data_IF_155688433869
#
_entry.id   IF_155688433869
#
_cell.length_a   1.000
_cell.length_b   1.000
_cell.length_c   1.000
_cell.angle_alpha   90.00
_cell.angle_beta   90.00
_cell.angle_gamma   90.00
#
_symmetry.space_group_name_H-M   'P 1'
#
loop_
_entity.id
_entity.type
_entity.pdbx_description
1 polymer ?
#
# COMPACT_ATOMS: atom_id res chain seq x y z
N UNK A 1 10.19 12.85 -6.49
CA UNK A 1 11.45 11.94 -6.36
C UNK A 1 12.05 11.79 -5.11
N UNK A 2 12.43 12.94 -4.34
CA UNK A 2 13.42 12.48 -2.77
C UNK A 2 12.27 11.93 -1.65
N UNK A 3 11.76 12.05 -1.88
CA UNK A 3 10.71 10.92 -0.86
C UNK A 3 10.14 9.95 -1.11
N UNK A 4 10.51 9.10 -2.44
CA UNK A 4 10.94 7.78 -3.23
C UNK A 4 11.71 7.57 -2.54
N UNK A 5 12.79 7.87 -2.91
CA UNK A 5 14.64 7.58 -2.80
C UNK A 5 14.66 7.61 -1.25
N UNK A 6 13.74 8.51 -0.12
CA UNK A 6 14.02 8.05 1.39
C UNK A 6 13.34 6.70 1.74
N UNK A 7 12.04 6.77 1.25
CA UNK A 7 11.33 5.27 1.79
C UNK A 7 12.29 3.73 1.24
N UNK A 8 12.70 3.95 -0.31
CA UNK A 8 13.50 3.25 -1.14
C UNK A 8 14.38 2.74 -0.27
N UNK A 9 15.54 3.57 0.30
CA UNK A 9 16.56 3.56 1.19
C UNK A 9 16.15 3.22 2.51
N UNK A 10 15.19 3.59 3.07
CA UNK A 10 14.93 2.95 4.48
C UNK A 10 14.12 1.63 4.68
N UNK A 11 13.39 1.46 3.59
CA UNK A 11 13.22 0.01 3.41
C UNK A 11 14.46 -1.32 3.40
N UNK A 12 15.36 -0.80 2.49
CA UNK A 12 16.47 -1.46 2.41
C UNK A 12 16.89 -1.66 3.78
N UNK A 13 17.26 -0.51 4.12
CA UNK A 13 18.13 -0.01 5.88
C UNK A 13 17.41 -1.19 6.93
N UNK A 14 15.83 -1.38 6.75
CA UNK A 14 15.18 -1.83 7.64
C UNK A 14 14.97 -3.37 7.23
N UNK A 15 15.62 -3.82 6.10
CA UNK A 15 15.75 -5.25 5.78
C UNK A 15 16.92 -5.81 5.88
N UNK A 16 17.86 -5.00 5.94
CA UNK A 16 19.22 -5.74 6.14
C UNK A 16 19.30 -5.26 7.90
N UNK A 17 18.80 -4.58 8.70
CA UNK A 17 18.90 -3.96 9.90
C UNK A 17 18.01 -5.52 10.72
N UNK A 18 17.11 -5.77 10.15
CA UNK A 18 16.06 -6.93 10.27
C UNK A 18 16.39 -8.22 10.41
N UNK A 19 17.38 -8.52 9.22
CA UNK A 19 17.92 -9.84 8.85
C UNK A 19 19.32 -10.05 9.73
N UNK A 20 19.90 -8.50 10.40
CA UNK A 20 20.94 -8.44 11.16
C UNK A 20 20.78 -8.91 12.53
N UNK A 21 19.79 -8.37 12.87
CA UNK A 21 19.18 -8.76 14.42
C UNK A 21 18.58 -10.20 14.26
N UNK A 22 18.01 -10.49 13.09
CA UNK A 22 17.71 -12.36 12.88
C UNK A 22 19.04 -12.98 13.25
N UNK A 23 20.02 -12.78 12.69
CA UNK A 23 21.93 -13.74 12.66
C UNK A 23 22.00 -13.64 13.94
N UNK A 24 21.84 -12.63 14.43
CA UNK A 24 22.52 -12.31 15.62
C UNK A 24 21.23 -13.22 17.80
N UNK A 25 20.24 -13.74 16.26
CA UNK A 25 19.06 -14.38 17.60
C UNK A 25 18.45 -12.99 18.43
N UNK A 26 18.37 -11.96 18.08
CA UNK A 26 17.61 -11.46 18.56
C UNK A 26 15.96 -11.16 18.18
N UNK A 27 15.24 -11.46 17.00
CA UNK A 27 14.56 -11.68 16.41
C UNK A 27 14.27 -12.71 15.57
N UNK A 28 12.97 -13.68 15.64
CA UNK A 28 13.06 -14.30 14.89
C UNK A 28 12.44 -14.78 13.23
N UNK A 29 12.51 -15.04 12.46
CA UNK A 29 11.99 -15.28 10.33
C UNK A 29 11.07 -14.38 10.51
N UNK A 30 9.64 -14.82 11.83
CA UNK A 30 8.33 -13.93 11.69
C UNK A 30 8.62 -12.58 11.97
N UNK A 31 9.01 -12.32 13.23
CA UNK A 31 9.33 -10.86 13.33
C UNK A 31 9.67 -9.95 12.29
N UNK A 32 10.64 -10.46 11.65
CA UNK A 32 11.61 -9.81 10.57
C UNK A 32 10.57 -9.56 9.18
N UNK A 33 9.68 -10.98 9.12
CA UNK A 33 8.79 -11.12 7.91
C UNK A 33 8.10 -9.56 8.47
N UNK A 34 7.52 -9.55 9.58
CA UNK A 34 5.97 -9.14 9.76
C UNK A 34 6.75 -7.16 9.61
N UNK A 35 7.54 -6.94 10.28
CA UNK A 35 8.50 -5.95 10.10
C UNK A 35 8.56 -5.22 8.64
N UNK A 36 8.85 -6.05 7.79
CA UNK A 36 9.21 -5.80 6.21
C UNK A 36 7.95 -5.74 5.60
N UNK A 37 7.15 -6.53 5.66
CA UNK A 37 5.36 -6.34 5.33
C UNK A 37 4.53 -5.02 5.97
N UNK A 38 4.67 -4.56 7.10
CA UNK A 38 4.34 -3.56 7.69
C UNK A 38 5.03 -2.83 7.22
N UNK A 39 6.14 -2.49 7.08
CA UNK A 39 6.67 -1.50 5.76
C UNK A 39 6.56 -1.07 4.77
N UNK A 40 5.66 -2.37 3.84
CA UNK A 40 4.86 -2.24 2.78
C UNK A 40 3.64 -1.23 2.77
N UNK A 41 3.07 -1.90 3.99
CA UNK A 41 1.22 -1.39 4.11
C UNK A 41 1.64 0.14 4.35
N UNK A 42 3.08 0.90 5.34
CA UNK A 42 3.01 1.90 5.72
C UNK A 42 3.02 3.10 3.91
N UNK A 43 3.85 2.40 3.32
CA UNK A 43 4.46 3.28 2.31
C UNK A 43 2.83 3.33 1.30
N UNK A 44 2.18 2.13 0.99
CA UNK A 44 0.85 2.00 0.89
C UNK A 44 0.21 3.32 0.95
N UNK A 45 -0.14 3.41 2.30
CA UNK A 45 -0.89 4.46 2.80
C UNK A 45 -0.45 6.11 2.73
N UNK A 46 1.14 6.07 2.79
CA UNK A 46 1.55 6.66 2.08
C UNK A 46 1.18 7.79 1.14
N UNK A 47 1.83 6.79 -0.23
CA UNK A 47 0.89 7.29 -1.40
C UNK A 47 -0.64 7.51 -1.85
N UNK A 48 -0.92 6.55 -0.79
CA UNK A 48 -2.32 6.44 -0.86
C UNK A 48 -3.30 7.99 -0.49
N UNK A 49 -2.72 8.58 0.30
CA UNK A 49 -2.40 9.87 1.02
C UNK A 49 -2.22 11.10 0.39
N UNK A 50 -1.12 10.97 -0.62
CA UNK A 50 -0.90 11.74 -1.54
C UNK A 50 -1.79 12.02 -3.02
N UNK A 51 -1.90 11.03 -3.06
CA UNK A 51 -2.77 10.91 -4.13
C UNK A 51 -3.86 11.76 -4.71
N UNK A 52 -4.88 12.15 -3.46
CA UNK A 52 -6.00 13.15 -3.75
C UNK A 52 -5.29 14.53 -3.23
N UNK A 53 -4.17 14.78 -2.96
CA UNK A 53 -3.14 15.92 -2.95
C UNK A 53 -2.76 16.44 -4.08
N UNK A 54 -2.54 15.33 -5.32
CA UNK A 54 -1.68 15.95 -6.51
C UNK A 54 -3.14 16.59 -7.13
N UNK A 55 -2.12 17.90 -7.93
CA UNK A 55 -3.32 19.13 -8.34
C UNK A 55 -3.16 18.30 -9.66
N UNK A 56 -4.75 18.29 -10.53
CA UNK A 56 -5.07 17.21 -11.76
C UNK A 56 -6.01 19.01 -12.13
N UNK A 57 -5.47 19.08 -13.25
CA UNK A 57 -6.48 20.23 -14.24
C UNK A 57 -7.46 19.98 -14.78
N UNK A 58 -7.92 18.58 -14.73
CA UNK A 58 -9.39 17.89 -15.28
C UNK A 58 -9.93 17.27 -13.89
N UNK A 59 -11.36 17.76 -14.15
CA UNK A 59 -12.41 17.45 -12.54
C UNK A 59 -12.47 16.04 -12.40
N UNK A 60 -12.56 15.32 -13.63
CA UNK A 60 -12.55 13.52 -13.61
C UNK A 60 -11.53 12.93 -12.88
N UNK A 61 -10.43 13.27 -13.31
CA UNK A 61 -9.29 13.21 -12.90
C UNK A 61 -8.82 13.22 -11.37
N UNK A 62 -9.08 14.46 -10.89
CA UNK A 62 -9.04 15.11 -9.84
C UNK A 62 -10.15 13.75 -8.99
N UNK A 63 -11.33 13.46 -9.19
CA UNK A 63 -12.31 12.63 -8.71
C UNK A 63 -12.05 11.60 -8.48
N UNK A 64 -11.31 10.64 -9.41
CA UNK A 64 -10.57 9.81 -9.48
C UNK A 64 -9.33 9.19 -8.85
N UNK A 65 -8.51 10.19 -8.75
CA UNK A 65 -7.56 10.01 -7.41
C UNK A 65 -7.64 10.54 -6.33
N UNK A 66 -9.17 10.90 -5.51
CA UNK A 66 -9.44 10.95 -4.44
C UNK A 66 -9.85 9.96 -4.25
N UNK A 67 -10.75 8.65 -5.06
CA UNK A 67 -11.16 7.69 -5.01
C UNK A 67 -10.34 6.90 -4.25
N UNK A 68 -9.67 6.62 -5.48
CA UNK A 68 -8.22 6.07 -5.78
C UNK A 68 -6.99 6.21 -4.67
N UNK A 69 -6.74 7.46 -4.14
CA UNK A 69 -6.15 7.71 -3.01
C UNK A 69 -6.69 6.93 -1.51
N UNK A 70 -8.05 7.33 -1.21
CA UNK A 70 -8.73 6.60 0.06
C UNK A 70 -9.05 5.11 -0.52
N UNK A 71 -8.69 4.96 -1.38
CA UNK A 71 -9.50 3.09 -1.50
C UNK A 71 -7.52 2.44 -1.34
N UNK A 72 -6.54 3.06 -1.34
CA UNK A 72 -5.43 2.69 -1.31
C UNK A 72 -4.86 3.43 0.25
N UNK A 73 -5.47 4.22 0.90
CA UNK A 73 -5.21 4.38 2.40
C UNK A 73 -5.91 3.32 2.92
N UNK A 74 -6.87 2.76 3.10
CA UNK A 74 -7.89 1.87 3.38
C UNK A 74 -7.48 0.82 3.17
N UNK A 75 -6.63 -0.07 2.33
CA UNK A 75 -6.25 -1.20 1.62
C UNK A 75 -5.06 -1.23 2.48
N UNK A 76 -3.99 -0.35 2.38
CA UNK A 76 -2.96 0.00 2.92
C UNK A 76 -3.18 -0.41 5.39
N UNK A 77 -3.75 0.16 5.68
CA UNK A 77 -4.19 0.08 7.16
C UNK A 77 -4.78 -1.43 6.98
N UNK A 78 -5.81 -1.87 6.42
CA UNK A 78 -5.77 -3.16 6.77
C UNK A 78 -4.55 -3.98 6.20
N UNK A 79 -3.57 -3.72 5.58
CA UNK A 79 -2.86 -4.72 5.36
C UNK A 79 -1.72 -4.74 6.48
N UNK A 80 -1.32 -3.60 6.71
CA UNK A 80 -0.38 -3.27 7.87
C UNK A 80 -1.09 -3.93 9.23
N UNK A 81 -2.09 -3.75 9.51
CA UNK A 81 -3.15 -4.59 10.77
C UNK A 81 -3.08 -5.93 10.43
N UNK A 82 -3.05 -6.68 9.49
CA UNK A 82 -3.12 -8.30 9.28
C UNK A 82 -1.91 -8.44 9.26
N UNK A 83 -0.66 -7.68 9.38
CA UNK A 83 0.71 -8.44 9.22
C UNK A 83 1.40 -7.67 10.80
N UNK A 84 0.44 -6.82 11.46
CA UNK A 84 0.56 -6.61 12.90
C UNK A 84 0.16 -7.76 13.91
N UNK A 85 -1.20 -7.71 13.32
CA UNK A 85 -1.89 -8.65 14.22
C UNK A 85 -2.68 -10.27 13.94
N UNK A 86 -2.68 -10.67 12.80
CA UNK A 86 -3.05 -11.60 11.93
C UNK A 86 -2.21 -12.70 11.94
N UNK A 87 -1.90 -14.04 12.11
CA UNK A 87 -1.38 -15.35 11.59
C UNK A 87 -0.67 -15.22 10.48
N UNK A 88 0.44 -15.69 9.91
CA UNK A 88 1.26 -15.64 9.06
C UNK A 88 0.28 -15.93 7.84
N UNK A 89 0.08 -16.98 7.96
CA UNK A 89 -0.78 -17.41 6.47
C UNK A 89 -1.95 -16.72 5.73
N UNK A 90 -2.73 -15.91 7.18
CA UNK A 90 -3.78 -14.75 6.67
C UNK A 90 -3.37 -13.36 6.71
N UNK A 91 -1.95 -13.13 7.32
CA UNK A 91 -1.54 -12.18 6.70
C UNK A 91 -1.51 -12.22 5.31
N UNK A 92 -0.81 -13.01 4.59
CA UNK A 92 -0.36 -12.88 3.55
C UNK A 92 -1.78 -13.21 2.71
N UNK A 93 -2.56 -13.82 3.03
CA UNK A 93 -3.56 -13.82 1.13
C UNK A 93 -4.63 -12.72 1.68
N UNK A 94 -4.63 -12.82 3.00
CA UNK A 94 -5.65 -11.34 2.96
C UNK A 94 -4.68 -10.36 2.69
N UNK A 95 -4.14 -9.84 3.00
CA UNK A 95 -3.32 -8.75 2.96
C UNK A 95 -3.08 -8.66 1.48
N UNK A 96 -2.63 -9.59 0.72
CA UNK A 96 -2.50 -9.53 -0.75
C UNK A 96 -3.70 -9.08 -1.43
N UNK A 97 -5.11 -9.93 -1.00
CA UNK A 97 -6.40 -9.78 -0.74
C UNK A 97 -6.85 -8.07 -0.75
N UNK A 98 -6.31 -7.71 0.04
CA UNK A 98 -6.67 -6.08 0.09
C UNK A 98 -6.06 -4.93 -0.51
N UNK A 99 -4.89 -5.45 -0.78
CA UNK A 99 -4.10 -4.39 -1.50
C UNK A 99 -4.62 -5.05 -2.86
N UNK A 100 -4.97 -6.03 -3.74
CA UNK A 100 -5.86 -6.12 -4.81
C UNK A 100 -7.12 -5.35 -4.77
N UNK A 101 -8.07 -5.59 -4.07
CA UNK A 101 -9.47 -4.72 -3.64
C UNK A 101 -9.12 -3.62 -3.48
N UNK A 102 -7.70 -2.37 -3.43
CA UNK A 102 -7.73 -1.56 -3.06
C UNK A 102 -7.23 -0.74 -4.27
N UNK A 103 -7.04 -1.74 -5.49
CA UNK A 103 -6.33 -1.43 -6.77
C UNK A 103 -7.56 -1.55 -7.76
N UNK A 104 -8.45 -2.44 -7.65
CA UNK A 104 -9.50 -2.89 -8.91
C UNK A 104 -10.46 -1.66 -8.61
N UNK A 105 -10.70 -0.99 -7.16
CA UNK A 105 -11.79 -0.41 -6.65
C UNK A 105 -11.29 1.23 -7.77
N UNK A 106 -10.16 2.11 -7.88
CA UNK A 106 -10.08 3.10 -8.99
C UNK A 106 -9.93 2.49 -10.14
N UNK A 107 -9.73 1.28 -10.55
CA UNK A 107 -9.73 0.61 -11.96
C UNK A 107 -10.96 0.39 -12.61
N UNK A 108 -12.09 -0.28 -11.61
CA UNK A 108 -13.45 -0.38 -12.12
C UNK A 108 -14.07 1.06 -12.05
N UNK A 109 -13.41 2.54 -11.27
CA UNK A 109 -14.20 3.60 -11.27
C UNK A 109 -14.09 3.92 -12.40
N UNK A 110 -12.83 4.02 -12.83
CA UNK A 110 -12.02 4.20 -14.09
C UNK A 110 -13.23 3.89 -15.81
N UNK A 111 -12.90 2.62 -15.66
CA UNK A 111 -13.51 1.72 -16.72
C UNK A 111 -15.26 1.88 -16.96
N UNK A 112 -15.98 2.43 -15.63
CA UNK A 112 -17.27 2.61 -15.82
C UNK A 112 -17.36 4.12 -16.09
N UNK A 113 -16.39 4.97 -16.08
CA UNK A 113 -16.76 6.10 -16.91
C UNK A 113 -16.54 6.41 -18.12
N UNK A 114 -15.29 5.56 -18.54
CA UNK A 114 -14.84 5.22 -19.97
C UNK A 114 -16.19 4.42 -20.80
N UNK A 115 -17.14 3.75 -20.03
CA UNK A 115 -17.87 3.00 -20.60
C UNK A 115 -19.43 4.27 -20.49
N UNK A 116 -19.53 4.97 -19.64
CA UNK A 116 -20.43 5.75 -19.76
C UNK A 116 -20.41 7.03 -20.76
N UNK A 117 -19.25 7.30 -21.16
CA UNK A 117 -18.87 8.14 -22.37
C UNK A 117 -18.73 7.65 -23.83
N UNK A 118 -18.89 6.51 -24.16
CA UNK A 118 -18.82 5.44 -25.19
C UNK A 118 -20.31 5.52 -25.28
N UNK A 119 -21.91 5.77 -24.21
CA UNK A 119 -22.70 5.22 -24.95
C UNK A 119 -23.66 6.13 -24.45
N UNK A 120 -22.71 8.04 -24.90
CA UNK A 120 -23.75 8.75 -25.19
C UNK A 120 -23.08 9.38 -26.18
#
# INVERSE_FOLDING_TARGET
>A
MIAGLAWGGGIIAVALGATFARKLGYIDGDTETRVFNGMMGLIIIWNGNRMPKAFFPIALARKVSWVGGWSMVMSGLVYVGLWAFAPMPVAATAGCAAVVAGIVVPVGYCVWFGAKAKAV
#
